data_IF_263590210658
#
_entry.id   IF_263590210658
#
_cell.length_a   1.000
_cell.length_b   1.000
_cell.length_c   1.000
_cell.angle_alpha   90.00
_cell.angle_beta   90.00
_cell.angle_gamma   90.00
#
_symmetry.space_group_name_H-M   'P 1'
#
loop_
_entity.id
_entity.type
_entity.pdbx_description
1 polymer ?
#
# COMPACT_ATOMS: atom_id res chain seq x y z
N UNK A 1 -64.98 3.46 -24.97
CA UNK A 1 -64.27 1.62 -25.77
C UNK A 1 -62.90 1.94 -24.57
N UNK A 2 -63.29 1.20 -23.46
CA UNK A 2 -62.66 -0.33 -23.00
C UNK A 2 -61.20 -0.07 -22.86
N UNK A 3 -60.42 -0.08 -21.49
CA UNK A 3 -60.30 -0.70 -20.38
C UNK A 3 -59.50 -2.21 -20.63
N UNK A 4 -58.43 -2.21 -20.04
CA UNK A 4 -57.92 -3.71 -19.53
C UNK A 4 -56.62 -4.13 -19.54
N UNK A 5 -55.20 -4.03 -19.08
CA UNK A 5 -55.40 -4.84 -18.46
C UNK A 5 -54.50 -5.91 -18.15
N UNK A 6 -53.10 -6.06 -17.37
CA UNK A 6 -52.89 -7.01 -16.87
C UNK A 6 -51.40 -7.05 -15.69
N UNK A 7 -51.35 -6.74 -14.71
CA UNK A 7 -50.31 -6.51 -13.36
C UNK A 7 -50.59 -8.59 -13.43
N UNK A 8 -49.45 -9.27 -13.67
CA UNK A 8 -49.35 -10.37 -12.53
C UNK A 8 -47.57 -10.24 -11.36
N UNK A 9 -48.26 -9.80 -9.75
CA UNK A 9 -47.51 -10.27 -8.95
C UNK A 9 -48.07 -11.71 -9.09
N UNK A 10 -46.92 -12.42 -8.28
CA UNK A 10 -47.45 -13.24 -6.99
C UNK A 10 -45.85 -14.42 -6.68
N UNK A 11 -45.75 -15.05 -5.87
CA UNK A 11 -45.55 -15.07 -4.68
C UNK A 11 -44.72 -15.84 -3.79
N UNK A 12 -43.95 -15.38 -2.95
CA UNK A 12 -43.30 -16.32 -1.44
C UNK A 12 -44.65 -17.12 -1.39
N UNK A 13 -44.18 -18.13 -0.74
CA UNK A 13 -44.19 -19.17 0.49
C UNK A 13 -43.73 -20.58 0.33
N UNK A 14 -43.20 -20.60 1.25
CA UNK A 14 -42.74 -22.03 1.55
C UNK A 14 -43.26 -23.24 1.78
N UNK A 15 -41.88 -24.60 1.59
CA UNK A 15 -42.18 -25.44 3.05
C UNK A 15 -41.14 -26.41 3.21
N UNK A 16 -41.05 -26.96 4.49
CA UNK A 16 -40.24 -27.64 5.45
C UNK A 16 -39.83 -28.92 5.17
N UNK A 17 -38.62 -28.86 5.64
CA UNK A 17 -38.24 -30.38 6.33
C UNK A 17 -38.23 -32.16 5.32
N UNK A 18 -36.74 -32.43 5.72
CA UNK A 18 -36.50 -33.88 6.92
C UNK A 18 -35.19 -33.53 6.76
N UNK A 19 -34.76 -34.37 7.90
CA UNK A 19 -33.56 -34.35 9.08
C UNK A 19 -32.67 -35.84 8.55
N UNK A 20 -31.53 -35.49 8.49
CA UNK A 20 -30.70 -36.87 9.32
C UNK A 20 -30.03 -36.21 10.05
N UNK A 21 -29.78 -37.06 11.66
CA UNK A 21 -29.27 -36.91 12.57
C UNK A 21 -27.55 -37.91 12.11
N UNK A 22 -26.46 -37.76 12.43
CA UNK A 22 -25.35 -38.11 12.79
C UNK A 22 -24.81 -37.55 13.32
N UNK A 23 -24.55 -37.88 15.07
CA UNK A 23 -23.82 -37.85 16.34
C UNK A 23 -22.56 -37.06 16.43
N UNK A 24 -22.57 -36.52 17.69
CA UNK A 24 -21.59 -35.61 18.39
C UNK A 24 -20.01 -36.08 18.33
N UNK A 25 -19.24 -34.98 17.74
CA UNK A 25 -17.73 -35.41 18.57
C UNK A 25 -17.20 -34.38 18.39
N UNK A 26 -16.74 -33.81 19.51
CA UNK A 26 -15.48 -32.98 20.17
C UNK A 26 -15.55 -31.28 19.81
N UNK A 27 -16.50 -30.87 20.33
CA UNK A 27 -16.63 -29.04 20.55
C UNK A 27 -15.27 -29.34 20.90
N UNK A 28 -13.86 -28.61 20.46
CA UNK A 28 -12.55 -28.52 20.89
C UNK A 28 -11.30 -28.00 19.92
N UNK A 29 -11.93 -27.25 18.77
CA UNK A 29 -11.45 -26.51 17.56
C UNK A 29 -10.54 -24.97 18.03
N UNK A 30 -11.39 -24.27 19.30
CA UNK A 30 -11.01 -23.41 19.46
C UNK A 30 -10.24 -22.50 20.70
N UNK A 31 -9.87 -24.23 20.92
CA UNK A 31 -8.75 -23.76 22.03
C UNK A 31 -7.44 -24.13 21.93
N UNK A 32 -7.03 -24.69 21.21
CA UNK A 32 -5.67 -25.36 20.78
C UNK A 32 -4.68 -24.23 20.00
N UNK A 33 -5.48 -23.35 19.61
CA UNK A 33 -4.41 -22.03 18.93
C UNK A 33 -3.46 -21.15 19.74
N UNK A 34 -3.84 -21.49 21.36
CA UNK A 34 -3.36 -20.48 22.03
C UNK A 34 -2.03 -21.13 22.66
N UNK A 35 -2.46 -22.79 23.04
CA UNK A 35 -1.45 -23.12 23.58
C UNK A 35 -0.07 -23.39 22.83
N UNK A 36 -0.24 -23.50 21.50
CA UNK A 36 0.63 -23.48 21.02
C UNK A 36 1.68 -22.68 20.58
N UNK A 37 1.75 -21.61 20.91
CA UNK A 37 2.67 -20.25 20.98
C UNK A 37 3.49 -20.12 22.22
N UNK A 38 2.89 -20.84 23.09
CA UNK A 38 3.59 -20.60 24.26
C UNK A 38 5.38 -21.42 24.11
N UNK A 39 5.00 -22.51 23.54
CA UNK A 39 6.04 -23.42 23.77
C UNK A 39 7.41 -23.43 22.60
N UNK A 40 7.71 -22.10 21.85
CA UNK A 40 8.26 -22.07 20.72
C UNK A 40 9.44 -20.98 21.46
N UNK A 41 9.29 -20.20 22.45
CA UNK A 41 10.78 -18.95 23.07
C UNK A 41 11.62 -19.80 23.50
N UNK A 42 12.31 -21.27 23.98
CA UNK A 42 13.19 -21.50 23.85
C UNK A 42 14.60 -22.24 23.50
N UNK A 43 14.92 -21.94 22.37
CA UNK A 43 16.47 -22.03 22.34
C UNK A 43 17.02 -21.07 21.57
N UNK A 44 18.14 -20.59 22.12
CA UNK A 44 19.38 -20.10 22.29
C UNK A 44 20.47 -20.89 21.18
N UNK A 45 21.13 -20.00 19.97
CA UNK A 45 21.71 -19.20 20.19
C UNK A 45 22.69 -18.54 19.17
N UNK A 46 23.51 -17.30 19.21
CA UNK A 46 24.80 -17.11 18.59
C UNK A 46 25.25 -17.65 17.06
N UNK A 47 25.64 -16.71 16.22
CA UNK A 47 26.99 -16.15 16.29
C UNK A 47 27.09 -15.03 15.26
N UNK A 48 27.85 -14.55 15.52
CA UNK A 48 28.76 -13.17 15.14
C UNK A 48 29.49 -12.51 14.20
N UNK A 49 29.96 -11.57 13.60
CA UNK A 49 30.71 -10.88 13.58
C UNK A 49 31.61 -11.14 12.28
N UNK A 50 31.70 -10.06 11.10
CA UNK A 50 32.53 -9.40 10.16
C UNK A 50 32.77 -9.99 8.64
N UNK A 51 32.60 -9.79 7.95
CA UNK A 51 33.76 -8.77 7.09
C UNK A 51 33.06 -7.56 6.39
N UNK A 52 33.79 -6.49 6.57
CA UNK A 52 33.72 -5.27 6.00
C UNK A 52 34.82 -5.35 4.49
N UNK A 53 34.59 -4.88 3.65
CA UNK A 53 35.42 -4.45 2.29
C UNK A 53 36.17 -5.16 1.60
N UNK A 54 35.78 -5.68 0.15
CA UNK A 54 36.65 -5.27 -0.87
C UNK A 54 36.05 -5.90 -1.96
N UNK A 55 34.95 -4.85 -3.20
CA UNK A 55 34.65 -4.74 -4.55
C UNK A 55 34.62 -3.48 -5.14
N UNK A 56 36.24 -3.26 -5.48
CA UNK A 56 36.61 -2.30 -6.47
C UNK A 56 37.69 -3.66 -7.02
N UNK A 57 37.61 -4.05 -7.75
CA UNK A 57 38.48 -4.65 -8.86
C UNK A 57 38.10 -4.77 -10.49
N UNK A 58 38.51 -3.84 -11.84
CA UNK A 58 38.52 -3.77 -12.44
C UNK A 58 37.33 -5.46 -13.52
N UNK A 59 36.66 -5.10 -14.77
CA UNK A 59 37.05 -6.43 -15.94
C UNK A 59 36.85 -5.16 -17.29
N UNK A 60 38.17 -4.92 -17.52
CA UNK A 60 38.32 -4.60 -19.34
C UNK A 60 37.98 -5.54 -19.59
N UNK A 61 37.08 -5.69 -20.50
CA UNK A 61 37.16 -6.46 -21.90
C UNK A 61 37.52 -5.60 -23.29
N UNK A 62 38.28 -5.94 -24.12
CA UNK A 62 38.28 -5.36 -24.96
C UNK A 62 37.51 -5.94 -26.08
N UNK A 63 36.68 -5.12 -26.99
CA UNK A 63 35.52 -6.15 -28.05
C UNK A 63 35.90 -5.22 -29.27
N UNK A 64 36.76 -6.26 -30.24
CA UNK A 64 36.94 -6.07 -31.25
C UNK A 64 35.42 -6.56 -32.12
N UNK A 65 34.35 -5.83 -32.69
CA UNK A 65 33.86 -6.20 -34.07
C UNK A 65 33.45 -4.96 -34.61
N UNK A 66 34.02 -4.72 -35.85
CA UNK A 66 33.54 -3.52 -36.68
C UNK A 66 32.11 -3.63 -37.49
N UNK A 67 31.04 -3.07 -37.15
CA UNK A 67 29.79 -2.85 -37.65
C UNK A 67 29.92 -1.30 -37.80
N UNK A 68 29.99 -1.05 -38.64
CA UNK A 68 29.23 0.16 -39.31
C UNK A 68 27.44 0.02 -39.45
N UNK A 69 27.40 0.04 -38.04
CA UNK A 69 26.29 1.15 -38.16
C UNK A 69 26.25 2.31 -38.38
N UNK A 70 25.29 3.17 -39.22
CA UNK A 70 25.02 5.12 -38.89
C UNK A 70 24.09 4.80 -37.51
N UNK A 71 25.27 5.24 -36.44
CA UNK A 71 24.70 5.67 -35.42
C UNK A 71 23.17 6.27 -35.81
N UNK A 72 22.34 6.03 -35.26
CA UNK A 72 20.87 6.67 -34.84
C UNK A 72 21.57 8.05 -34.15
N UNK A 73 20.91 9.02 -34.72
CA UNK A 73 21.47 10.37 -34.13
C UNK A 73 20.62 10.09 -32.73
N UNK A 74 21.54 10.53 -31.65
CA UNK A 74 21.29 10.33 -30.23
C UNK A 74 20.34 11.26 -30.37
N UNK A 75 19.09 10.86 -30.15
CA UNK A 75 17.54 11.40 -29.69
C UNK A 75 17.78 11.73 -28.03
N UNK A 76 18.49 13.16 -27.76
CA UNK A 76 18.60 13.34 -26.66
C UNK A 76 17.19 12.90 -25.48
N UNK A 77 17.34 12.47 -24.60
CA UNK A 77 16.84 11.77 -23.80
C UNK A 77 15.33 12.86 -23.37
N UNK A 78 16.04 13.99 -23.09
CA UNK A 78 15.41 15.32 -22.55
C UNK A 78 14.66 15.81 -24.51
N UNK A 79 14.52 15.30 -25.27
CA UNK A 79 13.19 15.78 -26.38
C UNK A 79 11.90 14.82 -26.49
N UNK A 80 12.43 13.53 -25.60
CA UNK A 80 11.04 12.53 -25.30
C UNK A 80 9.71 13.30 -24.76
N UNK A 81 8.98 13.26 -25.07
CA UNK A 81 7.52 13.68 -24.50
C UNK A 81 7.27 12.30 -23.41
N UNK A 82 6.84 12.34 -21.91
CA UNK A 82 7.05 11.60 -21.17
C UNK A 82 5.68 10.31 -21.26
N UNK A 83 4.92 11.17 -22.02
CA UNK A 83 3.04 10.89 -22.82
C UNK A 83 3.08 11.43 -23.86
N UNK A 84 3.15 10.73 -25.11
CA UNK A 84 2.62 11.41 -26.29
C UNK A 84 1.34 11.25 -26.62
N UNK A 85 0.56 10.05 -25.87
CA UNK A 85 -0.72 9.73 -25.68
C UNK A 85 -1.70 10.50 -25.51
N UNK A 86 -1.09 11.27 -24.52
CA UNK A 86 -2.16 12.26 -23.81
C UNK A 86 -2.79 13.79 -24.70
N UNK A 87 -1.76 13.73 -25.59
CA UNK A 87 -2.11 14.94 -26.76
C UNK A 87 -2.76 14.82 -28.19
N UNK A 88 -3.45 13.43 -27.88
CA UNK A 88 -4.50 13.19 -29.17
C UNK A 88 -5.82 13.93 -29.24
N UNK A 89 -6.18 14.40 -30.19
CA UNK A 89 -6.93 14.98 -30.19
C UNK A 89 -8.40 14.07 -29.62
N UNK A 90 -8.30 12.71 -30.17
CA UNK A 90 -9.56 12.18 -29.75
C UNK A 90 -9.95 12.05 -27.57
N UNK A 91 -8.53 11.96 -27.40
CA UNK A 91 -8.88 12.41 -25.96
C UNK A 91 -8.76 13.69 -25.24
N UNK A 92 -8.74 14.13 -25.96
CA UNK A 92 -9.46 16.11 -25.65
C UNK A 92 -10.52 16.09 -25.25
N UNK A 93 -10.86 15.63 -26.33
CA UNK A 93 -12.73 15.56 -25.79
C UNK A 93 -13.75 14.83 -24.45
N UNK A 94 -12.79 13.66 -24.63
CA UNK A 94 -12.76 12.74 -23.22
C UNK A 94 -12.68 13.42 -21.94
N UNK A 95 -11.64 14.40 -22.41
CA UNK A 95 -10.62 15.02 -20.69
C UNK A 95 -11.68 16.12 -20.72
N UNK A 96 -12.26 17.01 -21.46
CA UNK A 96 -12.97 18.23 -21.08
C UNK A 96 -14.30 17.88 -20.88
N UNK A 97 -14.93 16.77 -20.97
CA UNK A 97 -16.30 15.65 -20.18
C UNK A 97 -15.69 15.93 -18.56
N UNK A 98 -14.64 15.41 -18.32
CA UNK A 98 -13.99 15.68 -16.66
C UNK A 98 -14.18 16.54 -15.99
N UNK A 99 -14.55 17.67 -16.59
CA UNK A 99 -14.04 19.02 -16.03
C UNK A 99 -15.40 19.37 -14.79
N UNK A 100 -16.54 18.80 -15.58
CA UNK A 100 -17.55 18.86 -14.76
C UNK A 100 -18.24 17.43 -13.91
N UNK A 101 -17.56 16.55 -14.23
CA UNK A 101 -17.40 15.68 -13.53
C UNK A 101 -16.37 14.49 -13.02
N UNK A 102 -15.20 15.03 -12.86
CA UNK A 102 -14.08 14.83 -12.47
C UNK A 102 -13.06 15.94 -12.01
N UNK A 103 -13.05 16.69 -11.49
CA UNK A 103 -12.54 18.48 -12.02
C UNK A 103 -11.08 18.31 -11.23
N UNK A 104 -10.67 17.12 -10.60
CA UNK A 104 -9.70 16.90 -10.46
C UNK A 104 -8.68 16.35 -11.15
N UNK A 105 -9.23 14.73 -11.44
CA UNK A 105 -8.87 14.15 -12.43
C UNK A 105 -8.36 15.11 -13.70
N UNK A 106 -9.29 16.46 -14.38
CA UNK A 106 -9.29 17.15 -15.42
C UNK A 106 -8.27 18.12 -14.78
N UNK A 107 -7.72 18.66 -13.75
CA UNK A 107 -6.95 19.28 -13.50
C UNK A 107 -5.47 19.00 -13.77
N UNK A 108 -5.21 17.67 -13.30
CA UNK A 108 -4.04 16.25 -13.21
C UNK A 108 -3.63 16.12 -15.00
N UNK A 109 -4.65 15.98 -15.97
CA UNK A 109 -4.88 15.75 -17.33
C UNK A 109 -4.08 17.40 -17.84
N UNK A 110 -4.73 18.33 -17.45
CA UNK A 110 -3.74 20.16 -18.16
C UNK A 110 -2.66 19.79 -17.91
N UNK A 111 -2.01 19.49 -16.64
CA UNK A 111 -0.52 19.32 -16.28
C UNK A 111 -0.30 18.24 -17.40
N UNK A 112 -0.60 17.38 -17.02
CA UNK A 112 0.25 16.17 -18.24
C UNK A 112 0.09 16.58 -19.62
N UNK A 113 -1.11 17.00 -20.11
CA UNK A 113 -0.74 17.58 -22.06
C UNK A 113 0.00 18.69 -21.65
N UNK A 114 0.22 19.70 -20.53
CA UNK A 114 1.58 20.68 -21.06
C UNK A 114 2.89 20.15 -20.71
N UNK A 115 2.72 18.78 -20.14
CA UNK A 115 4.65 18.69 -20.07
C UNK A 115 5.52 18.34 -20.92
N UNK A 116 6.35 19.25 -20.84
CA UNK A 116 7.67 19.18 -21.64
C UNK A 116 8.80 18.84 -20.43
N UNK A 117 9.79 18.49 -21.39
CA UNK A 117 11.24 17.70 -20.56
C UNK A 117 11.46 19.03 -19.84
N UNK A 118 11.55 20.38 -19.74
CA UNK A 118 12.10 21.51 -19.39
C UNK A 118 11.23 21.70 -18.59
N UNK A 119 9.95 21.16 -17.87
CA UNK A 119 8.95 21.68 -17.08
C UNK A 119 8.65 20.49 -16.17
N UNK A 120 8.73 19.67 -16.66
CA UNK A 120 8.00 18.16 -16.26
C UNK A 120 7.94 18.02 -14.59
N UNK A 121 9.69 18.92 -13.79
CA UNK A 121 9.37 18.41 -12.40
C UNK A 121 9.12 20.08 -12.06
N UNK A 122 8.39 20.71 -12.42
CA UNK A 122 8.05 21.75 -11.78
C UNK A 122 8.03 22.38 -10.38
N UNK A 123 8.65 22.89 -9.70
CA UNK A 123 8.34 23.56 -8.30
C UNK A 123 7.97 21.92 -7.44
N UNK A 124 8.50 20.85 -8.19
CA UNK A 124 8.59 19.45 -7.58
C UNK A 124 10.38 19.02 -7.25
N UNK A 125 10.90 19.28 -6.29
CA UNK A 125 12.46 19.23 -6.29
C UNK A 125 12.42 17.78 -5.41
N UNK A 126 11.62 17.44 -4.41
CA UNK A 126 11.67 16.44 -3.79
C UNK A 126 11.40 15.29 -4.86
N UNK A 127 10.25 15.35 -5.72
CA UNK A 127 10.05 14.20 -6.57
C UNK A 127 11.23 13.95 -7.59
N UNK A 128 11.51 15.32 -8.17
CA UNK A 128 12.68 15.05 -8.70
C UNK A 128 13.79 14.11 -8.56
N UNK A 129 14.69 14.86 -7.59
CA UNK A 129 15.30 14.08 -6.01
C UNK A 129 15.56 12.27 -6.57
N UNK A 130 13.73 12.32 -6.27
CA UNK A 130 13.72 11.14 -6.22
C UNK A 130 14.04 10.01 -7.19
N UNK A 131 13.07 10.26 -8.28
CA UNK A 131 13.33 10.06 -9.80
C UNK A 131 14.93 10.05 -10.62
N UNK A 132 15.50 10.85 -10.06
CA UNK A 132 16.67 11.04 -10.78
C UNK A 132 17.61 9.61 -9.56
N UNK A 133 17.70 9.53 -8.87
CA UNK A 133 17.96 8.57 -7.37
C UNK A 133 17.42 6.98 -8.06
N UNK A 134 16.30 7.31 -8.61
CA UNK A 134 16.44 5.85 -9.17
C UNK A 134 16.37 5.37 -10.08
N UNK A 135 16.56 6.19 -11.08
CA UNK A 135 17.41 6.35 -12.54
C UNK A 135 18.75 5.61 -12.36
N UNK A 136 19.53 6.50 -11.57
CA UNK A 136 20.79 6.35 -11.03
C UNK A 136 21.08 4.95 -10.73
N UNK A 137 19.94 4.02 -9.87
CA UNK A 137 20.12 2.40 -9.60
C UNK A 137 19.95 2.06 -11.18
N UNK A 138 19.74 2.41 -12.07
CA UNK A 138 19.08 1.67 -13.25
C UNK A 138 17.72 1.62 -13.84
N UNK A 139 16.62 2.36 -12.90
CA UNK A 139 15.32 1.53 -13.46
C UNK A 139 14.98 3.39 -14.87
N UNK A 140 14.49 2.91 -15.50
CA UNK A 140 14.05 3.58 -16.77
C UNK A 140 13.21 4.84 -15.55
N UNK A 141 13.23 5.94 -16.78
CA UNK A 141 12.24 6.94 -16.11
C UNK A 141 11.21 6.89 -15.30
N UNK A 142 10.27 6.08 -16.48
CA UNK A 142 8.64 5.53 -16.45
C UNK A 142 8.54 4.78 -15.10
N UNK A 143 9.54 4.04 -14.61
CA UNK A 143 9.62 2.85 -13.53
C UNK A 143 9.58 3.57 -12.61
N UNK A 144 10.70 4.70 -12.04
CA UNK A 144 10.98 5.71 -11.44
C UNK A 144 10.37 6.56 -11.09
N UNK A 145 9.61 7.25 -12.07
CA UNK A 145 8.06 8.04 -12.19
C UNK A 145 6.91 7.24 -11.22
N UNK A 146 6.94 5.87 -11.70
CA UNK A 146 5.55 5.02 -11.22
C UNK A 146 5.89 5.03 -9.25
N UNK A 147 7.17 4.47 -9.30
CA UNK A 147 7.42 4.40 -8.01
C UNK A 147 7.43 5.94 -7.37
N UNK A 148 7.81 7.15 -7.67
CA UNK A 148 7.94 8.19 -6.65
C UNK A 148 6.18 8.68 -7.04
N UNK A 149 5.48 8.14 -7.05
CA UNK A 149 3.89 8.25 -8.00
C UNK A 149 2.93 7.75 -5.92
N UNK A 150 3.87 6.23 -6.59
CA UNK A 150 3.31 5.32 -4.90
C UNK A 150 4.17 5.59 -3.58
N UNK A 151 4.70 6.34 -3.57
CA UNK A 151 5.41 7.30 -2.50
C UNK A 151 4.74 8.56 -1.87
N UNK A 152 4.51 8.81 -3.06
CA UNK A 152 3.83 10.07 -2.76
C UNK A 152 2.58 10.20 -2.39
N UNK A 153 1.41 9.32 -3.46
CA UNK A 153 0.00 8.37 -2.84
C UNK A 153 -0.03 8.13 -1.31
N UNK A 154 1.54 7.43 -0.80
CA UNK A 154 1.28 7.24 1.19
C UNK A 154 1.74 8.45 1.28
N UNK A 155 1.89 9.40 0.90
CA UNK A 155 2.33 10.94 1.94
C UNK A 155 4.02 10.52 2.24
N UNK A 156 4.67 10.06 1.19
CA UNK A 156 5.96 9.80 2.09
C UNK A 156 7.23 10.79 1.11
N UNK A 157 6.79 11.46 0.21
CA UNK A 157 7.16 12.36 -0.85
C UNK A 157 6.05 13.49 -1.08
N UNK A 158 6.71 14.69 -1.40
CA UNK A 158 6.45 15.81 -1.61
C UNK A 158 6.67 15.80 -3.18
N UNK A 159 5.53 16.07 -3.95
CA UNK A 159 5.26 15.54 -5.60
C UNK A 159 5.10 17.29 -6.11
N UNK A 160 5.17 18.15 -5.36
CA UNK A 160 4.80 19.68 -5.84
C UNK A 160 4.23 19.60 -6.59
N UNK A 161 4.63 20.50 -8.01
CA UNK A 161 3.74 20.67 -9.13
C UNK A 161 3.88 20.15 -10.37
N UNK A 162 4.72 18.56 -10.26
CA UNK A 162 5.71 17.90 -11.13
C UNK A 162 3.90 17.52 -12.12
N UNK A 163 4.18 17.35 -13.45
CA UNK A 163 3.65 17.22 -15.17
C UNK A 163 3.27 15.99 -15.10
N UNK A 164 4.36 15.18 -14.73
CA UNK A 164 4.80 13.77 -15.30
C UNK A 164 3.75 12.91 -15.20
N UNK A 165 2.99 12.52 -14.05
CA UNK A 165 2.42 11.57 -13.68
C UNK A 165 0.85 12.11 -12.84
N UNK A 166 -0.26 11.50 -12.66
CA UNK A 166 -1.24 12.14 -11.70
C UNK A 166 -0.70 11.03 -10.29
N UNK A 167 -0.30 12.00 -9.13
CA UNK A 167 -0.63 11.13 -8.02
C UNK A 167 -2.09 10.59 -7.53
N UNK A 168 -2.41 9.43 -6.86
CA UNK A 168 -3.47 8.84 -6.58
C UNK A 168 -4.72 9.62 -7.21
N UNK A 169 -6.03 9.40 -6.82
CA UNK A 169 -7.23 9.34 -7.59
C UNK A 169 -7.89 10.33 -7.44
N UNK A 170 -8.05 10.52 -6.01
CA UNK A 170 -8.97 11.91 -4.94
C UNK A 170 -7.42 13.04 -4.85
N UNK A 171 -6.22 12.85 -4.72
CA UNK A 171 -5.28 14.02 -4.19
C UNK A 171 -5.39 14.86 -5.46
N UNK A 172 -5.08 16.28 -4.61
CA UNK A 172 -5.08 17.54 -5.97
C UNK A 172 -3.98 17.78 -6.71
N UNK A 173 -4.22 18.47 -7.23
CA UNK A 173 -2.91 18.67 -8.72
C UNK A 173 -2.08 19.55 -7.86
N UNK A 174 -0.29 19.34 -7.19
CA UNK A 174 0.52 20.02 -6.04
C UNK A 174 -0.03 19.68 -4.65
N UNK A 175 1.81 18.74 -4.09
CA UNK A 175 1.54 18.56 -2.76
C UNK A 175 1.13 19.66 -2.11
N UNK A 176 0.20 18.83 -1.30
CA UNK A 176 -0.91 20.01 -0.08
C UNK A 176 -0.59 19.39 1.51
N UNK A 177 0.57 18.05 1.55
CA UNK A 177 0.86 17.79 3.07
C UNK A 177 -0.28 17.47 3.63
N UNK A 178 -1.46 16.98 3.41
CA UNK A 178 -3.26 16.83 3.77
C UNK A 178 -3.46 15.66 3.44
N UNK A 179 -2.43 14.44 3.23
CA UNK A 179 -3.03 13.20 2.92
C UNK A 179 -2.00 12.23 3.44
N UNK A 180 -2.00 10.70 3.65
CA UNK A 180 -1.62 9.59 4.07
C UNK A 180 -0.40 10.03 5.43
N UNK A 181 0.87 9.61 5.11
CA UNK A 181 2.22 9.80 6.08
C UNK A 181 2.58 10.89 6.39
N UNK A 182 2.06 12.02 5.40
CA UNK A 182 2.07 13.55 6.27
C UNK A 182 1.17 13.96 7.79
N UNK A 183 0.44 13.24 7.45
CA UNK A 183 -0.50 13.44 8.60
C UNK A 183 0.00 12.51 9.88
N UNK A 184 0.65 11.84 10.00
CA UNK A 184 1.14 10.92 10.60
C UNK A 184 2.54 10.87 11.44
N UNK A 185 2.17 11.26 12.96
CA UNK A 185 3.26 11.37 13.73
C UNK A 185 3.93 10.16 14.28
N UNK A 186 4.15 8.91 13.89
CA UNK A 186 4.92 8.17 13.88
C UNK A 186 6.03 7.71 13.15
N UNK A 187 7.02 8.14 13.26
CA UNK A 187 8.37 7.71 12.67
C UNK A 187 8.86 6.23 12.41
N UNK A 188 8.66 5.40 13.34
CA UNK A 188 8.85 4.09 13.22
C UNK A 188 8.05 3.55 11.89
N UNK A 189 7.05 3.76 12.02
CA UNK A 189 5.93 3.38 11.31
C UNK A 189 6.54 3.97 10.00
N UNK A 190 6.78 4.95 9.33
CA UNK A 190 7.17 5.55 8.43
C UNK A 190 8.26 5.06 7.46
N UNK A 191 9.41 4.83 8.98
CA UNK A 191 10.82 4.61 8.15
C UNK A 191 10.41 2.79 7.48
N UNK A 192 9.73 1.71 8.63
CA UNK A 192 9.23 0.62 8.36
C UNK A 192 8.95 0.66 6.98
N UNK A 193 7.82 1.42 6.46
CA UNK A 193 6.96 1.45 5.30
C UNK A 193 8.33 1.72 4.59
N UNK A 194 8.51 2.85 4.37
CA UNK A 194 9.96 3.38 3.60
C UNK A 194 10.93 2.00 3.21
N UNK A 195 11.16 1.59 4.17
CA UNK A 195 12.62 0.28 4.03
C UNK A 195 11.69 -1.24 3.15
N UNK A 196 10.67 -1.19 3.38
CA UNK A 196 9.54 -2.36 2.68
C UNK A 196 9.37 -2.12 1.48
N UNK A 197 9.17 -0.47 0.97
CA UNK A 197 9.14 -0.30 -0.14
C UNK A 197 10.28 0.08 -1.19
N UNK A 198 11.26 -0.03 -0.53
CA UNK A 198 12.63 0.54 -1.15
C UNK A 198 13.04 -1.30 -1.63
N UNK A 199 12.76 -2.25 -0.99
CA UNK A 199 12.97 -3.92 -1.17
C UNK A 199 12.02 -4.65 -2.56
N UNK A 200 11.17 -3.31 -2.68
CA UNK A 200 9.94 -4.08 -3.94
C UNK A 200 9.86 -4.12 -4.93
N UNK A 201 9.51 -4.09 -6.00
CA UNK A 201 9.58 -3.79 -7.65
C UNK A 201 8.54 -2.64 -7.29
N UNK A 202 8.47 -1.71 -8.66
CA UNK A 202 7.35 -0.62 -8.49
C UNK A 202 5.60 -1.35 -8.51
N UNK A 203 5.65 -2.39 -9.50
CA UNK A 203 4.05 -2.55 -8.85
C UNK A 203 4.03 -3.30 -7.80
N UNK A 204 4.66 -4.29 -7.02
CA UNK A 204 4.26 -4.44 -5.86
C UNK A 204 4.53 -3.35 -4.64
N UNK A 205 5.09 -2.61 -4.68
CA UNK A 205 5.46 -1.20 -3.99
C UNK A 205 3.83 -0.70 -4.28
N UNK A 206 3.40 -0.47 -5.29
CA UNK A 206 2.52 0.36 -5.95
C UNK A 206 1.00 -0.44 -4.89
N UNK A 207 0.82 -2.01 -5.16
CA UNK A 207 -0.05 -2.31 -4.71
C UNK A 207 0.07 -2.48 -2.90
N UNK A 208 1.07 -2.70 -2.35
CA UNK A 208 1.74 -2.31 -0.77
C UNK A 208 1.04 -1.05 -0.25
N UNK A 209 0.64 -0.01 -1.46
CA UNK A 209 0.58 1.25 -0.53
C UNK A 209 -0.63 1.29 -0.88
N UNK A 210 -1.59 0.42 -1.77
CA UNK A 210 -3.10 0.55 -2.19
C UNK A 210 -3.92 -0.64 -1.13
N UNK A 211 -2.72 -1.61 -0.99
CA UNK A 211 -3.20 -2.54 0.51
C UNK A 211 -3.59 -1.44 1.79
N UNK A 212 -2.39 -0.56 1.74
CA UNK A 212 -2.59 0.12 3.52
C UNK A 212 -3.60 1.47 3.07
N UNK A 213 -3.55 2.15 2.11
CA UNK A 213 -4.84 3.12 2.17
C UNK A 213 -6.45 3.09 0.90
N UNK A 214 -6.19 1.84 0.41
CA UNK A 214 -7.44 1.66 -0.45
C UNK A 214 -8.22 0.39 0.09
N UNK A 215 -7.92 -0.43 1.10
CA UNK A 215 -8.39 -1.99 1.01
C UNK A 215 -8.34 -2.36 0.00
N UNK A 216 -6.68 -2.65 -0.50
CA UNK A 216 -7.20 -2.94 -1.76
C UNK A 216 -6.46 -5.15 -1.05
N UNK A 217 -6.80 -6.23 -1.79
CA UNK A 217 -7.49 -6.39 -3.29
C UNK A 217 -9.09 -6.00 -3.34
N UNK A 218 -9.77 -6.24 -1.88
CA UNK A 218 -11.01 -6.34 -1.61
C UNK A 218 -12.01 -5.91 -1.64
N UNK A 219 -11.34 -4.45 -2.48
CA UNK A 219 -12.02 -3.11 -2.47
C UNK A 219 -13.44 -3.31 -2.27
N UNK A 220 -14.23 -3.32 -1.48
CA UNK A 220 -15.71 -3.45 -1.39
C UNK A 220 -16.53 -1.85 -1.04
N UNK A 221 -16.07 -0.79 -1.59
CA UNK A 221 -16.99 0.39 -1.84
C UNK A 221 -17.11 1.33 -1.18
N UNK A 222 -16.16 1.46 0.18
CA UNK A 222 -16.66 2.49 1.03
C UNK A 222 -14.91 2.00 1.82
N UNK A 223 -14.38 3.56 2.37
CA UNK A 223 -13.74 4.48 1.94
C UNK A 223 -12.49 4.49 2.03
N UNK A 224 -11.89 5.66 1.08
CA UNK A 224 -10.12 6.01 1.16
C UNK A 224 -9.80 6.51 2.35
N UNK A 225 -9.33 5.87 2.80
CA UNK A 225 -7.75 6.69 3.97
C UNK A 225 -7.04 5.56 4.79
N UNK A 226 -5.83 5.84 5.26
CA UNK A 226 -5.48 4.69 5.72
C UNK A 226 -6.17 4.91 7.89
N UNK A 227 -6.56 6.19 7.62
CA UNK A 227 -7.36 6.61 9.23
C UNK A 227 -8.77 5.98 9.38
N UNK A 228 -8.97 5.65 8.36
CA UNK A 228 -10.37 4.82 8.58
C UNK A 228 -10.55 3.39 8.62
N UNK A 229 -9.05 2.68 7.75
CA UNK A 229 -9.02 1.26 7.70
C UNK A 229 -8.56 1.01 8.98
N UNK A 230 -7.68 1.94 10.07
CA UNK A 230 -7.74 1.96 11.74
C UNK A 230 -8.89 2.03 12.54
N UNK A 231 -9.84 2.92 12.08
CA UNK A 231 -10.86 3.26 12.54
C UNK A 231 -11.73 1.82 12.96
N UNK A 232 -11.67 1.28 11.62
CA UNK A 232 -12.43 0.18 11.01
C UNK A 232 -12.25 -0.85 11.96
N UNK A 233 -10.59 -1.34 12.04
CA UNK A 233 -9.76 -1.97 12.77
C UNK A 233 -10.42 -1.89 14.28
N UNK A 234 -9.59 -0.88 14.95
CA UNK A 234 -10.24 -0.26 16.13
C UNK A 234 -11.60 -0.99 16.53
N UNK A 235 -12.90 -0.57 16.03
CA UNK A 235 -14.04 -1.00 16.07
C UNK A 235 -14.18 -2.70 16.30
N UNK A 236 -13.81 -3.63 14.91
CA UNK A 236 -13.14 -5.18 15.08
C UNK A 236 -12.72 -5.25 16.15
N UNK A 237 -11.83 -4.62 16.49
CA UNK A 237 -10.67 -5.33 18.31
C UNK A 237 -11.57 -5.18 19.29
N UNK A 238 -11.96 -3.59 19.14
CA UNK A 238 -13.66 -3.45 20.91
C UNK A 238 -14.29 -4.47 20.61
N UNK A 239 -15.05 -4.71 19.44
CA UNK A 239 -16.25 -5.89 19.75
C UNK A 239 -15.06 -7.66 19.61
N UNK A 240 -14.25 -7.57 19.65
CA UNK A 240 -13.40 -8.91 19.79
C UNK A 240 -13.14 -9.17 21.36
N UNK A 241 -12.88 -7.91 22.17
CA UNK A 241 -12.64 -7.92 23.59
C UNK A 241 -14.03 -7.79 24.57
N UNK A 242 -14.86 -7.62 23.67
CA UNK A 242 -16.77 -7.91 24.06
C UNK A 242 -17.00 -9.43 24.10
N UNK A 243 -16.43 -10.15 23.32
CA UNK A 243 -16.54 -11.56 22.83
C UNK A 243 -15.65 -12.29 23.88
N UNK A 244 -14.60 -11.63 24.52
CA UNK A 244 -13.56 -12.15 24.86
C UNK A 244 -13.37 -11.65 26.01
N UNK A 245 -14.28 -11.25 26.85
CA UNK A 245 -14.02 -10.72 28.50
C UNK A 245 -13.37 -10.94 29.03
N UNK A 246 -12.63 -12.58 29.69
CA UNK A 246 -11.57 -12.78 30.40
C UNK A 246 -10.24 -12.79 30.00
N UNK A 247 -10.15 -12.73 28.83
CA UNK A 247 -8.95 -12.01 28.55
C UNK A 247 -8.33 -10.37 28.33
N UNK A 248 -9.70 -10.15 27.92
CA UNK A 248 -9.47 -8.21 27.39
C UNK A 248 -9.39 -7.90 29.12
N UNK A 249 -9.61 -8.95 30.20
CA UNK A 249 -10.05 -7.99 31.64
C UNK A 249 -8.90 -6.82 32.07
N UNK A 250 -8.03 -6.98 31.17
CA UNK A 250 -6.45 -6.15 31.88
C UNK A 250 -5.97 -5.24 30.70
N UNK A 251 -6.35 -5.21 29.78
CA UNK A 251 -6.75 -4.29 28.68
C UNK A 251 -6.17 -2.70 29.32
N UNK A 252 -4.86 -1.95 29.26
CA UNK A 252 -4.95 -0.91 30.11
C UNK A 252 -5.21 0.15 28.63
N UNK A 253 -5.47 0.15 27.67
CA UNK A 253 -5.81 0.98 26.78
C UNK A 253 -7.22 0.57 25.66
N UNK A 254 -7.29 1.55 25.10
CA UNK A 254 -8.22 1.66 23.84
C UNK A 254 -7.98 1.99 22.85
N UNK A 255 -8.15 1.25 21.28
CA UNK A 255 -7.20 1.83 20.26
C UNK A 255 -8.47 2.33 19.37
N UNK A 256 -8.00 3.93 19.13
CA UNK A 256 -8.78 5.12 18.79
C UNK A 256 -8.44 4.99 17.30
N UNK A 257 -7.98 4.49 16.60
CA UNK A 257 -7.70 4.69 15.69
C UNK A 257 -6.18 5.65 15.73
N UNK A 258 -5.93 6.51 16.04
CA UNK A 258 -4.74 7.63 16.62
C UNK A 258 -3.32 6.70 16.64
N UNK A 259 -2.76 6.94 15.77
CA UNK A 259 -1.57 6.21 15.80
C UNK A 259 -0.34 6.99 15.83
N UNK A 260 -0.27 8.20 16.29
CA UNK A 260 0.07 9.54 16.46
C UNK A 260 1.30 9.00 17.84
N UNK A 261 2.51 9.34 17.91
CA UNK A 261 3.71 9.29 18.75
C UNK A 261 3.26 10.35 19.47
N UNK A 262 3.22 10.90 20.78
CA UNK A 262 3.47 12.20 21.23
C UNK A 262 5.26 11.82 21.78
N UNK A 263 6.10 12.49 21.36
CA UNK A 263 7.49 12.57 21.89
C UNK A 263 7.54 13.14 23.19
N UNK A 264 8.22 12.41 24.07
CA UNK A 264 8.35 12.93 25.57
C UNK A 264 6.96 13.19 26.25
N UNK A 265 5.94 12.79 25.93
CA UNK A 265 4.59 12.46 26.58
C UNK A 265 4.12 11.60 27.01
N UNK A 266 4.15 10.64 25.89
CA UNK A 266 3.50 9.03 26.40
C UNK A 266 4.68 8.49 26.54
N UNK A 267 4.12 7.09 27.50
CA UNK A 267 4.82 6.31 28.13
C UNK A 267 5.38 5.46 27.34
N UNK A 268 6.05 4.82 27.52
CA UNK A 268 6.83 3.74 26.56
C UNK A 268 5.84 2.34 26.72
N UNK A 269 4.84 2.42 27.59
CA UNK A 269 3.64 1.27 27.53
C UNK A 269 2.91 1.51 26.44
N UNK A 270 2.71 2.64 26.59
CA UNK A 270 1.77 3.48 25.56
C UNK A 270 2.21 3.52 24.15
N UNK A 271 2.93 3.55 23.92
CA UNK A 271 3.66 3.17 22.29
C UNK A 271 3.80 2.10 22.13
N UNK A 272 4.58 0.94 22.89
CA UNK A 272 4.39 -0.53 22.82
C UNK A 272 2.52 -1.09 22.61
N UNK A 273 1.69 -0.22 23.53
CA UNK A 273 0.27 0.04 22.78
C UNK A 273 0.23 -0.24 21.23
N UNK A 274 0.76 1.48 20.73
CA UNK A 274 0.01 1.57 19.30
C UNK A 274 1.00 0.81 18.47
N UNK A 275 2.11 0.10 18.82
CA UNK A 275 3.17 -0.57 18.15
C UNK A 275 2.27 -2.31 18.25
N UNK A 276 2.27 -2.83 18.76
CA UNK A 276 1.26 -3.53 19.24
C UNK A 276 0.13 -4.48 18.14
N UNK A 277 -1.11 -2.58 18.66
CA UNK A 277 -2.14 -2.63 18.03
C UNK A 277 -1.66 -2.83 16.46
N UNK A 278 -1.02 -1.82 15.67
CA UNK A 278 -0.45 -1.38 13.95
C UNK A 278 0.13 -2.92 13.58
N UNK A 279 0.78 -4.06 14.58
CA UNK A 279 0.83 -4.83 13.98
C UNK A 279 0.51 -5.70 13.60
N UNK A 280 -1.05 -5.86 15.06
CA UNK A 280 -1.82 -6.40 14.85
C UNK A 280 -2.86 -6.63 13.79
N UNK A 281 -2.87 -5.00 13.48
CA UNK A 281 -3.73 -4.66 12.00
C UNK A 281 -3.16 -4.93 10.68
N UNK A 282 -1.90 -5.27 10.81
CA UNK A 282 -1.11 -5.95 9.58
C UNK A 282 -1.39 -7.53 9.05
N UNK A 283 -1.20 -7.96 10.49
CA UNK A 283 -1.57 -9.48 10.18
C UNK A 283 -2.80 -9.51 10.25
N UNK A 284 -3.78 -8.95 10.43
CA UNK A 284 -5.37 -8.81 10.07
C UNK A 284 -5.32 -8.73 8.26
N UNK A 285 -4.50 -7.88 8.01
CA UNK A 285 -4.97 -7.41 6.61
C UNK A 285 -4.21 -8.92 5.91
N UNK A 286 -2.88 -9.66 6.20
CA UNK A 286 -2.50 -10.59 5.67
C UNK A 286 -3.59 -11.98 5.56
N UNK A 287 -4.07 -12.02 6.68
CA UNK A 287 -5.25 -12.92 6.65
C UNK A 287 -6.33 -12.43 5.56
N UNK A 288 -6.84 -11.57 5.76
CA UNK A 288 -7.87 -10.96 4.69
C UNK A 288 -7.41 -11.51 3.55
N UNK A 289 -5.93 -10.98 2.78
CA UNK A 289 -5.63 -11.48 1.96
C UNK A 289 -5.33 -12.90 1.44
N UNK A 290 -4.95 -13.70 2.53
CA UNK A 290 -5.06 -14.91 2.36
C UNK A 290 -6.21 -15.92 2.02
N UNK A 291 -7.37 -15.46 2.59
CA UNK A 291 -8.75 -15.43 2.37
C UNK A 291 -9.14 -15.02 1.10
N UNK A 292 -8.32 -14.07 0.40
CA UNK A 292 -8.77 -13.94 -1.30
C UNK A 292 -7.63 -14.80 -2.19
N UNK A 293 -6.72 -15.05 -1.70
CA UNK A 293 -5.96 -15.90 -2.16
C UNK A 293 -6.37 -17.47 -2.32
N UNK A 294 -6.72 -17.90 -1.73
CA UNK A 294 -7.68 -19.19 -1.47
C UNK A 294 -9.36 -19.53 -2.14
N UNK A 295 -9.69 -17.94 -1.83
CA UNK A 295 -10.93 -17.98 -2.99
C UNK A 295 -11.18 -17.27 -3.69
N UNK A 296 -9.88 -17.28 -4.80
CA UNK A 296 -9.54 -16.70 -6.08
C UNK A 296 -10.55 -16.90 -6.64
N UNK A 297 -11.21 -16.42 -8.13
CA UNK A 297 -11.95 -17.03 -9.03
C UNK A 297 -10.69 -17.65 -10.35
N UNK A 298 -10.97 -18.71 -10.73
CA UNK A 298 -10.13 -18.74 -11.97
C UNK A 298 -9.48 -18.31 -13.07
N UNK A 299 -10.93 -17.11 -13.22
CA UNK A 299 -10.89 -16.05 -14.04
C UNK A 299 -9.04 -15.28 -13.71
N UNK A 300 -9.08 -15.04 -12.53
CA UNK A 300 -8.15 -13.77 -12.03
C UNK A 300 -6.74 -14.67 -12.07
N UNK A 301 -6.22 -13.09 -12.86
CA UNK A 301 -4.85 -14.17 -12.92
C UNK A 301 -3.43 -13.55 -11.98
N UNK A 302 -3.97 -12.18 -11.21
CA UNK A 302 -2.93 -11.21 -10.88
C UNK A 302 -2.70 -12.90 -9.68
N UNK A 303 -1.10 -12.20 -9.27
CA UNK A 303 -0.71 -13.18 -8.12
C UNK A 303 -0.55 -12.09 -7.41
N UNK A 304 -0.50 -12.39 -5.84
CA UNK A 304 -0.85 -11.80 -4.17
C UNK A 304 0.59 -12.16 -3.21
N UNK A 305 1.30 -13.65 -4.13
CA UNK A 305 2.32 -13.64 -2.90
C UNK A 305 2.95 -12.36 -2.54
N UNK A 306 3.46 -12.06 -3.40
CA UNK A 306 4.71 -10.52 -3.85
C UNK A 306 3.75 -9.54 -2.46
N UNK A 307 3.18 -9.19 -2.70
CA UNK A 307 2.00 -8.48 -2.00
C UNK A 307 2.10 -8.74 -0.32
N UNK A 308 1.77 -10.16 -0.20
CA UNK A 308 1.66 -10.67 1.05
C UNK A 308 3.31 -11.20 1.98
N UNK A 309 4.16 -11.01 1.16
CA UNK A 309 5.52 -11.39 1.21
C UNK A 309 6.16 -9.45 1.63
N UNK A 310 5.55 -8.96 0.99
CA UNK A 310 5.83 -7.47 1.04
C UNK A 310 5.48 -6.86 2.36
N UNK A 311 3.95 -7.37 2.77
CA UNK A 311 3.67 -7.28 4.40
C UNK A 311 3.95 -7.68 5.40
N UNK A 312 4.57 -9.11 5.19
CA UNK A 312 5.37 -9.57 6.14
C UNK A 312 6.62 -9.09 6.34
N UNK A 313 7.26 -8.13 5.55
CA UNK A 313 8.28 -7.93 5.57
C UNK A 313 8.20 -6.05 5.82
N UNK A 314 7.24 -5.43 5.75
CA UNK A 314 6.43 -4.71 6.69
C UNK A 314 6.18 -4.60 8.11
N UNK A 315 5.77 -5.54 8.45
CA UNK A 315 5.90 -6.13 9.95
C UNK A 315 7.01 -6.16 10.27
N UNK A 316 7.71 -7.27 10.04
CA UNK A 316 9.28 -7.81 10.96
C UNK A 316 10.21 -6.01 10.88
N UNK A 317 10.32 -5.20 9.41
CA UNK A 317 10.56 -4.05 9.47
C UNK A 317 10.25 -2.94 10.81
N UNK A 318 9.02 -3.13 11.13
CA UNK A 318 8.06 -2.17 12.35
C UNK A 318 8.39 -2.80 13.50
N UNK A 319 8.50 -4.00 13.50
CA UNK A 319 9.27 -4.53 14.43
C UNK A 319 10.84 -4.15 14.74
N UNK A 320 11.60 -4.12 14.43
CA UNK A 320 13.06 -3.74 14.35
C UNK A 320 13.04 -1.89 14.33
N UNK A 321 12.16 -1.07 14.05
CA UNK A 321 11.74 0.47 14.09
C UNK A 321 11.45 0.87 15.48
N UNK A 322 10.24 -0.01 16.16
CA UNK A 322 10.12 -0.10 17.34
C UNK A 322 10.60 -0.29 18.17
N UNK A 323 11.44 -1.57 17.86
CA UNK A 323 12.73 -1.15 19.14
C UNK A 323 13.55 -0.85 19.48
N UNK A 324 13.98 -0.40 18.09
CA UNK A 324 14.94 0.49 17.98
C UNK A 324 14.20 2.48 19.29
N UNK A 325 13.19 2.66 18.70
CA UNK A 325 12.31 3.52 19.23
C UNK A 325 12.73 3.80 20.86
N UNK A 326 11.82 2.65 21.00
CA UNK A 326 11.54 2.22 22.55
C UNK A 326 12.92 2.36 23.17
N UNK A 327 14.61 2.08 22.56
CA UNK A 327 15.65 1.59 23.36
C UNK A 327 16.09 3.27 23.92
N UNK A 328 15.29 4.03 23.06
CA UNK A 328 15.84 5.70 24.03
C UNK A 328 15.17 6.39 25.21
N UNK A 329 13.66 5.18 25.69
CA UNK A 329 13.22 5.36 26.56
C UNK A 329 13.36 4.91 27.81
#
# INVERSE_FOLDING_TARGET
MEINNSYSQNSYQSQTSSTKKVDEVNSGGILNTFERLIDKANTNNTDNVKISAAYYESSNIPSTSSVTYEKPTSVKWEDQLVYPVFSQPELIEVYKSLKDTDPEAYKWHVQLVAATNGNKYEDAPEFEAFVKKWMDKGESEDIAISRAVAYAEAGLLDYGKQRVHQVGKDLPYGDIKQHGFHLINNEPLKNAVMKTLDSLDYEDAYDLVRSIFEGFPENKGVPSSFQELLDNFGIKLEELKKLNPETAKNDKFTFTGDVNLKDGTDSKEYNNFIFDTLIKFFEDRIEKLDYVIENKPPEESRDFHELRDGLNSLIDNFKKEAAGYNSNF
#
